data_IF_781980500240
#
_entry.id   IF_781980500240
#
_cell.length_a   1.000
_cell.length_b   1.000
_cell.length_c   1.000
_cell.angle_alpha   90.00
_cell.angle_beta   90.00
_cell.angle_gamma   90.00
#
_symmetry.space_group_name_H-M   'P 1'
#
loop_
_entity.id
_entity.type
_entity.pdbx_description
1 polymer ?
#
# COMPACT_ATOMS: atom_id res chain seq x y z
N UNK A 1 21.19 4.00 19.64
CA UNK A 1 19.45 4.71 19.67
C UNK A 1 19.02 3.61 19.37
N UNK A 2 17.69 3.55 19.73
CA UNK A 2 16.91 2.78 19.33
C UNK A 2 15.23 3.14 18.87
N UNK A 3 15.28 2.73 17.91
CA UNK A 3 13.52 3.13 17.44
C UNK A 3 12.40 1.90 17.03
N UNK A 4 11.45 1.68 17.46
CA UNK A 4 10.57 0.33 17.41
C UNK A 4 9.57 1.13 16.91
N UNK A 5 9.13 0.69 15.68
CA UNK A 5 7.95 0.73 14.95
C UNK A 5 6.97 -0.51 15.21
N UNK A 6 5.53 0.30 15.38
CA UNK A 6 4.61 -1.33 15.61
C UNK A 6 3.28 -0.61 15.23
N UNK A 7 2.62 -0.51 14.43
CA UNK A 7 1.80 0.18 14.37
C UNK A 7 0.53 -0.13 14.83
N UNK A 8 0.19 -0.75 15.49
CA UNK A 8 -1.23 -1.63 15.58
C UNK A 8 -1.49 -2.46 17.30
N UNK A 9 -0.05 -2.69 17.90
CA UNK A 9 0.25 -3.15 19.43
C UNK A 9 1.17 -2.42 19.76
N UNK A 10 0.44 -1.69 21.27
CA UNK A 10 1.32 -0.62 21.95
C UNK A 10 1.00 -1.03 23.33
N UNK A 11 1.88 -2.39 23.63
CA UNK A 11 1.50 -2.71 25.21
C UNK A 11 2.11 -1.89 26.27
N UNK A 12 2.00 -2.28 27.42
CA UNK A 12 2.59 -1.64 28.81
C UNK A 12 3.39 -2.93 29.36
N UNK A 13 4.46 -2.84 29.50
CA UNK A 13 5.79 -1.94 29.18
C UNK A 13 5.88 -1.89 27.52
N UNK A 14 6.18 -0.40 27.22
CA UNK A 14 5.83 -0.90 25.09
C UNK A 14 6.99 -1.58 25.15
N UNK A 15 7.03 -2.14 23.68
CA UNK A 15 8.01 -2.71 22.89
C UNK A 15 9.42 -2.77 23.06
N UNK A 16 9.79 -1.45 23.03
CA UNK A 16 11.21 -0.86 22.94
C UNK A 16 11.34 -1.21 24.29
N UNK A 17 10.85 -0.68 25.43
CA UNK A 17 11.52 -1.11 26.82
C UNK A 17 11.67 -2.74 27.03
N UNK A 18 10.64 -3.70 26.66
CA UNK A 18 10.97 -4.83 26.32
C UNK A 18 11.89 -5.49 25.52
N UNK A 19 12.55 -4.86 24.54
CA UNK A 19 13.91 -5.21 23.67
C UNK A 19 15.14 -4.81 24.90
N UNK A 20 15.09 -3.39 25.00
CA UNK A 20 16.43 -2.96 25.74
C UNK A 20 16.35 -4.10 27.18
N UNK A 21 15.03 -4.55 28.02
CA UNK A 21 15.28 -6.04 28.93
C UNK A 21 16.15 -6.72 28.23
N UNK A 22 15.32 -7.50 27.55
CA UNK A 22 15.77 -8.39 26.82
C UNK A 22 17.17 -8.65 26.35
N UNK A 23 17.48 -7.48 25.46
CA UNK A 23 18.91 -7.63 24.85
C UNK A 23 19.92 -7.25 26.15
N UNK A 24 19.72 -6.65 27.28
CA UNK A 24 20.50 -5.78 28.43
C UNK A 24 21.22 -4.83 27.85
N UNK A 25 20.41 -3.78 26.78
CA UNK A 25 20.82 -2.68 26.51
C UNK A 25 21.66 -1.48 27.17
N UNK A 26 22.61 -0.44 27.32
CA UNK A 26 22.75 0.22 28.07
C UNK A 26 21.80 1.04 28.61
N UNK A 27 22.04 1.80 29.53
CA UNK A 27 21.10 2.73 29.98
C UNK A 27 20.88 3.86 29.82
N UNK A 28 22.08 4.52 29.00
CA UNK A 28 22.02 5.40 28.26
C UNK A 28 21.34 5.61 26.36
N UNK A 29 21.13 4.62 26.51
CA UNK A 29 20.74 4.66 25.17
C UNK A 29 19.06 5.24 25.14
N UNK A 30 19.44 5.90 23.92
CA UNK A 30 17.62 6.97 23.60
C UNK A 30 17.05 6.47 22.59
N UNK A 31 15.49 5.82 23.14
CA UNK A 31 14.48 5.19 22.80
C UNK A 31 13.40 5.62 22.67
N UNK A 32 12.66 5.06 21.10
CA UNK A 32 11.66 6.39 20.71
C UNK A 32 10.63 4.76 19.96
N UNK A 33 9.52 4.92 20.42
CA UNK A 33 8.70 3.57 20.16
C UNK A 33 7.43 4.79 19.12
N UNK A 34 6.95 4.20 17.99
CA UNK A 34 6.52 4.55 17.03
C UNK A 34 5.10 4.04 16.96
N UNK A 35 4.00 4.25 17.03
CA UNK A 35 2.62 3.61 17.00
C UNK A 35 1.52 4.77 16.51
N UNK A 36 0.75 3.99 16.05
CA UNK A 36 -0.62 4.05 14.70
C UNK A 36 -0.01 4.77 13.70
N UNK A 37 1.29 4.95 13.12
CA UNK A 37 1.71 5.41 11.59
C UNK A 37 1.06 5.23 10.06
N UNK A 38 1.17 3.27 10.52
CA UNK A 38 0.89 2.32 9.46
C UNK A 38 2.19 2.33 9.02
N UNK A 39 2.11 1.80 7.35
CA UNK A 39 2.92 1.27 6.66
C UNK A 39 3.98 1.95 6.53
N UNK A 40 3.77 3.24 6.58
CA UNK A 40 5.21 4.64 6.62
C UNK A 40 6.20 4.79 7.55
N UNK A 41 5.32 4.16 8.75
CA UNK A 41 6.63 3.93 9.85
C UNK A 41 7.94 3.55 9.94
N UNK A 42 8.38 2.81 8.92
CA UNK A 42 9.67 2.59 8.51
C UNK A 42 10.68 3.82 8.27
N UNK A 43 10.25 5.08 7.24
CA UNK A 43 10.94 5.93 6.68
C UNK A 43 11.10 6.94 7.33
N UNK A 44 9.57 7.17 8.21
CA UNK A 44 9.34 7.96 9.43
C UNK A 44 10.67 7.82 10.65
N UNK A 45 11.06 6.51 10.81
CA UNK A 45 12.01 6.26 11.39
C UNK A 45 13.02 6.57 11.28
N UNK A 46 13.50 6.26 10.19
CA UNK A 46 14.78 6.48 9.68
C UNK A 46 14.94 8.20 9.30
N UNK A 47 13.90 8.74 9.16
CA UNK A 47 13.99 9.94 9.19
C UNK A 47 14.47 10.82 10.51
N UNK A 48 13.72 10.49 11.62
CA UNK A 48 14.32 10.14 13.07
C UNK A 48 15.35 10.30 13.28
N UNK A 49 15.86 9.17 12.61
CA UNK A 49 17.57 8.43 13.24
C UNK A 49 18.36 9.96 12.67
N UNK A 50 17.95 10.20 10.92
CA UNK A 50 18.91 11.03 10.22
C UNK A 50 19.04 12.49 10.98
N UNK A 51 17.64 13.16 11.59
CA UNK A 51 17.91 14.30 12.27
C UNK A 51 18.70 14.34 13.41
N UNK A 52 18.61 12.96 14.33
CA UNK A 52 19.27 12.93 15.34
C UNK A 52 21.21 12.60 15.26
N UNK A 53 21.70 12.38 13.70
CA UNK A 53 22.47 12.22 13.22
C UNK A 53 23.32 13.22 12.87
N UNK A 54 22.60 14.23 12.44
CA UNK A 54 22.99 15.56 12.13
C UNK A 54 23.46 16.72 13.53
N UNK A 55 22.88 15.76 14.66
CA UNK A 55 23.31 16.61 15.59
C UNK A 55 24.60 16.11 16.69
N UNK A 56 24.39 14.97 16.25
CA UNK A 56 25.61 13.71 16.99
C UNK A 56 26.32 12.92 16.42
N UNK A 57 27.48 13.00 16.21
CA UNK A 57 28.29 12.36 15.51
C UNK A 57 29.07 10.76 16.41
N UNK A 58 29.62 10.05 15.48
CA UNK A 58 29.69 8.40 15.67
C UNK A 58 28.52 7.79 16.67
N UNK A 59 27.57 7.70 15.63
CA UNK A 59 26.12 7.03 16.57
C UNK A 59 25.93 6.14 16.11
N UNK A 60 24.75 4.81 16.54
CA UNK A 60 25.00 3.67 16.07
C UNK A 60 23.43 3.41 16.65
N UNK A 61 22.96 3.34 15.40
CA UNK A 61 21.28 3.10 15.61
C UNK A 61 20.87 2.02 15.22
N UNK A 62 19.69 1.23 15.73
CA UNK A 62 18.66 0.45 15.40
C UNK A 62 17.52 0.82 15.51
N UNK A 63 16.32 0.45 13.73
CA UNK A 63 15.32 0.82 14.10
C UNK A 63 15.04 -0.80 13.59
N UNK A 64 13.80 -1.10 14.26
CA UNK A 64 12.99 -2.30 14.24
C UNK A 64 11.86 -2.13 14.22
N UNK A 65 11.17 -2.70 12.64
CA UNK A 65 10.35 -2.62 12.71
C UNK A 65 9.32 -4.26 12.63
N UNK A 66 7.84 -4.25 13.35
CA UNK A 66 7.50 -5.18 13.54
C UNK A 66 5.57 -4.65 13.49
N UNK A 67 4.74 -5.80 12.94
CA UNK A 67 3.71 -5.66 12.85
C UNK A 67 2.66 -7.18 13.07
N UNK A 68 2.08 -6.76 13.90
CA UNK A 68 1.24 -8.09 14.27
C UNK A 68 -0.06 -8.14 13.90
N UNK A 69 -1.11 -8.63 13.20
CA UNK A 69 -2.25 -8.53 12.74
C UNK A 69 -3.09 -9.27 13.82
N UNK A 70 -2.98 -10.41 14.56
CA UNK A 70 -3.53 -10.94 15.64
C UNK A 70 -4.44 -9.66 16.24
N UNK A 71 -4.24 -9.19 17.34
CA UNK A 71 -5.29 -8.21 17.25
C UNK A 71 -6.64 -7.33 16.82
N UNK A 72 -6.10 -7.18 16.05
CA UNK A 72 -6.87 -6.70 15.06
C UNK A 72 -7.39 -7.08 13.55
N UNK A 73 -8.07 -8.74 14.07
CA UNK A 73 -8.85 -9.42 12.90
C UNK A 73 -9.96 -8.78 13.07
N UNK A 74 -10.51 -8.40 12.25
CA UNK A 74 -12.43 -8.19 11.76
C UNK A 74 -12.95 -9.35 11.56
N UNK A 75 -13.85 -9.46 12.05
CA UNK A 75 -14.55 -10.53 12.57
C UNK A 75 -16.27 -10.13 12.21
N UNK A 76 -16.24 -8.92 11.88
CA UNK A 76 -18.03 -8.59 11.26
C UNK A 76 -18.00 -8.91 9.60
N UNK A 77 -18.73 -7.80 8.95
CA UNK A 77 -18.57 -7.93 7.57
C UNK A 77 -19.01 -6.91 6.93
N UNK A 78 -18.67 -5.52 7.16
CA UNK A 78 -18.45 -4.31 6.48
C UNK A 78 -17.02 -4.78 5.53
N UNK A 79 -17.01 -4.65 4.32
CA UNK A 79 -16.42 -4.94 3.07
C UNK A 79 -15.24 -3.84 3.08
N UNK A 80 -15.50 -2.68 3.86
CA UNK A 80 -14.15 -2.04 3.54
C UNK A 80 -13.40 -2.75 4.92
N UNK A 81 -13.18 -2.72 5.86
CA UNK A 81 -12.56 -3.37 6.82
C UNK A 81 -12.57 -4.52 6.75
N UNK A 82 -13.27 -5.72 6.38
CA UNK A 82 -12.70 -7.11 5.60
C UNK A 82 -11.71 -7.08 4.77
N UNK A 83 -11.38 -6.06 3.92
CA UNK A 83 -10.15 -6.20 3.19
C UNK A 83 -8.91 -6.21 4.27
N UNK A 84 -9.06 -5.65 4.81
CA UNK A 84 -7.50 -5.66 5.98
C UNK A 84 -6.91 -7.10 6.02
N UNK A 85 -7.79 -8.04 6.17
CA UNK A 85 -7.88 -9.17 6.29
C UNK A 85 -7.01 -10.12 5.52
N UNK A 86 -7.48 -10.33 3.95
CA UNK A 86 -6.97 -9.98 3.00
C UNK A 86 -5.38 -10.03 2.56
N UNK A 87 -5.61 -8.54 3.20
CA UNK A 87 -4.07 -8.37 2.95
C UNK A 87 -2.73 -8.08 3.86
N UNK A 88 -3.16 -7.80 5.04
CA UNK A 88 -2.11 -7.36 5.86
C UNK A 88 -2.05 -9.06 6.57
N UNK A 89 -0.05 -8.69 7.04
CA UNK A 89 -0.16 -9.98 7.09
C UNK A 89 1.10 -9.85 8.53
N UNK A 90 2.07 -10.77 9.61
CA UNK A 90 2.86 -10.20 10.49
C UNK A 90 3.67 -10.48 9.41
N UNK A 91 4.19 -9.70 10.16
CA UNK A 91 6.05 -9.28 9.46
C UNK A 91 7.16 -8.50 10.10
N UNK A 92 8.29 -8.00 10.11
CA UNK A 92 9.40 -7.47 10.56
C UNK A 92 10.23 -7.32 9.83
N UNK A 93 11.20 -6.49 9.85
CA UNK A 93 12.75 -6.07 10.19
C UNK A 93 13.31 -5.47 11.36
N UNK A 94 14.91 -5.54 10.95
CA UNK A 94 15.31 -4.86 11.70
C UNK A 94 16.80 -4.40 10.70
N UNK A 95 17.26 -2.53 10.63
CA UNK A 95 18.44 -2.24 10.06
C UNK A 95 19.03 -1.22 11.30
N UNK A 96 20.40 -1.34 10.62
CA UNK A 96 21.27 -0.89 11.57
C UNK A 96 21.70 0.61 10.73
N UNK A 97 22.03 1.60 11.38
CA UNK A 97 22.15 2.81 10.97
C UNK A 97 23.32 3.58 11.22
N UNK A 98 24.06 4.11 11.05
CA UNK A 98 25.28 5.03 11.53
C UNK A 98 25.84 6.06 11.02
N UNK A 99 26.24 7.04 11.50
CA UNK A 99 26.99 8.52 10.85
C UNK A 99 28.44 8.23 10.80
N UNK A 100 28.99 7.04 11.51
CA UNK A 100 30.67 6.78 12.00
C UNK A 100 30.87 6.58 11.13
N UNK A 101 31.99 7.43 10.42
CA UNK A 101 32.87 7.33 9.25
C UNK A 101 33.93 5.82 8.75
N UNK A 102 34.24 5.16 10.14
CA UNK A 102 34.78 4.35 10.98
C UNK A 102 34.21 3.43 9.85
N UNK A 103 32.88 3.12 10.30
CA UNK A 103 32.00 2.21 9.86
C UNK A 103 31.60 1.89 8.02
N UNK A 104 32.17 2.69 7.66
CA UNK A 104 31.73 3.30 6.50
C UNK A 104 31.69 1.80 5.32
N UNK A 105 32.81 1.20 5.52
CA UNK A 105 33.04 -0.16 4.78
C UNK A 105 32.21 -1.32 4.64
N UNK A 106 31.27 -1.05 6.08
CA UNK A 106 30.46 -2.05 6.15
C UNK A 106 29.03 -1.91 5.63
N UNK A 107 28.86 -0.57 5.17
CA UNK A 107 27.41 0.16 5.16
C UNK A 107 26.98 -0.81 3.82
N UNK A 108 25.68 -1.10 3.73
CA UNK A 108 25.59 -1.68 2.23
C UNK A 108 24.85 -0.42 1.23
N UNK A 109 24.20 0.52 1.71
CA UNK A 109 23.43 2.07 1.44
C UNK A 109 24.37 3.24 2.70
N UNK A 110 24.07 4.19 1.61
CA UNK A 110 24.11 5.48 2.25
C UNK A 110 22.85 6.33 1.79
N UNK A 111 22.16 7.07 2.70
CA UNK A 111 20.91 7.72 2.57
C UNK A 111 21.37 9.21 2.06
N UNK A 112 21.00 9.27 0.54
CA UNK A 112 20.85 10.79 -0.10
C UNK A 112 19.86 11.86 0.02
N UNK A 113 18.71 11.32 -0.11
CA UNK A 113 17.77 12.29 0.40
C UNK A 113 16.90 11.46 1.14
N UNK A 114 15.76 12.22 1.66
CA UNK A 114 14.71 11.94 2.39
C UNK A 114 13.48 13.28 2.77
N UNK A 115 12.25 12.89 1.82
CA UNK A 115 11.23 14.21 1.72
C UNK A 115 10.56 13.10 2.68
N UNK A 116 9.24 13.86 3.43
CA UNK A 116 7.99 13.34 4.25
C UNK A 116 7.33 14.57 3.44
N UNK A 117 5.97 14.04 3.37
CA UNK A 117 5.02 14.36 3.33
C UNK A 117 3.68 14.54 4.03
N UNK A 118 2.78 14.84 4.61
CA UNK A 118 1.89 14.75 5.19
C UNK A 118 0.66 15.73 5.12
N UNK A 119 -0.40 15.01 4.44
CA UNK A 119 -1.63 16.20 4.14
C UNK A 119 -3.23 15.57 5.39
N UNK A 120 -2.36 15.37 6.23
CA UNK A 120 -3.53 14.54 7.32
C UNK A 120 -4.49 15.88 7.65
N UNK A 121 -4.22 16.98 7.46
CA UNK A 121 -5.16 18.33 7.30
C UNK A 121 -6.54 18.30 6.59
N UNK A 122 -6.31 17.20 5.11
CA UNK A 122 -7.46 17.38 4.60
C UNK A 122 -8.18 16.52 5.38
N UNK A 123 -9.37 16.30 5.59
CA UNK A 123 -10.69 15.33 5.74
C UNK A 123 -10.52 14.20 5.46
N UNK A 124 -10.42 14.37 4.18
CA UNK A 124 -10.87 13.19 2.47
C UNK A 124 -9.64 12.59 2.67
N UNK A 125 -8.34 12.84 3.60
CA UNK A 125 -6.83 12.27 3.63
C UNK A 125 -6.58 11.64 5.23
N UNK A 126 -7.41 12.08 5.99
CA UNK A 126 -7.42 11.94 7.41
C UNK A 126 -8.28 10.76 7.47
N UNK A 127 -9.39 10.73 7.21
CA UNK A 127 -10.00 9.47 7.19
C UNK A 127 -10.43 8.43 6.57
N UNK A 128 -9.62 8.26 5.38
CA UNK A 128 -9.17 7.39 4.08
C UNK A 128 -9.02 6.16 4.58
N UNK A 129 -7.99 6.08 5.67
CA UNK A 129 -7.66 5.25 6.02
C UNK A 129 -7.70 5.19 8.13
N UNK A 130 -8.83 4.58 8.79
CA UNK A 130 -8.69 4.79 10.25
C UNK A 130 -9.05 3.39 11.18
N UNK A 131 -8.43 2.70 11.76
CA UNK A 131 -9.79 1.97 12.65
C UNK A 131 -11.11 2.61 13.53
N UNK A 132 -12.09 1.88 13.05
CA UNK A 132 -13.25 2.55 13.47
C UNK A 132 -14.12 1.22 14.01
N UNK A 133 -15.20 1.26 14.57
CA UNK A 133 -16.29 0.12 15.11
C UNK A 133 -17.08 -0.09 13.67
N UNK A 134 -17.90 -0.81 13.69
CA UNK A 134 -19.14 -1.26 12.96
C UNK A 134 -20.10 -0.60 13.71
N UNK A 135 -21.14 -1.17 12.92
CA UNK A 135 -22.81 -1.04 13.56
C UNK A 135 -22.94 -1.85 14.68
N UNK A 136 -22.13 -2.83 15.21
CA UNK A 136 -22.59 -3.98 15.82
C UNK A 136 -20.75 -4.25 16.76
N UNK A 137 -20.22 -2.59 16.89
CA UNK A 137 -19.51 -2.46 18.00
C UNK A 137 -18.16 -3.07 17.53
N UNK A 138 -17.77 -3.56 16.54
CA UNK A 138 -16.93 -4.41 15.62
C UNK A 138 -15.34 -3.64 15.41
N UNK A 139 -14.33 -3.80 16.13
CA UNK A 139 -13.55 -2.77 15.52
C UNK A 139 -12.84 -3.69 14.69
N UNK A 140 -12.49 -2.45 13.47
CA UNK A 140 -11.92 -3.26 12.37
C UNK A 140 -11.20 -2.33 11.61
N UNK A 141 -10.07 -2.32 10.64
CA UNK A 141 -9.27 -1.23 9.91
C UNK A 141 -10.33 -0.81 8.63
N UNK A 142 -10.87 0.61 8.86
CA UNK A 142 -11.64 0.99 7.29
C UNK A 142 -10.54 2.10 6.17
N UNK A 143 -10.91 1.26 5.35
CA UNK A 143 -10.93 1.95 4.00
C UNK A 143 -11.69 2.60 2.90
N UNK A 144 -11.03 3.87 2.73
CA UNK A 144 -12.53 4.74 2.49
C UNK A 144 -12.25 4.64 0.62
N UNK A 145 -13.37 4.49 -0.03
CA UNK A 145 -12.98 5.24 -1.64
C UNK A 145 -11.95 6.14 -2.37
N UNK A 146 -11.79 7.39 -0.85
CA UNK A 146 -11.52 8.55 -1.25
C UNK A 146 -9.25 8.39 -1.25
N UNK A 147 -9.23 6.81 -0.23
CA UNK A 147 -7.64 6.75 -0.26
C UNK A 147 -6.73 6.44 -1.52
N UNK A 148 -7.14 6.10 -2.74
CA UNK A 148 -6.26 6.35 -3.99
C UNK A 148 -6.20 7.95 -4.57
N UNK A 149 -7.43 8.59 -4.07
CA UNK A 149 -7.17 10.16 -4.56
C UNK A 149 -6.12 10.45 -3.54
N UNK A 150 -6.00 10.69 -1.67
CA UNK A 150 -5.54 11.06 -1.15
C UNK A 150 -3.60 10.21 -1.50
N UNK A 151 -3.91 9.54 -2.41
CA UNK A 151 -2.08 8.69 -1.99
C UNK A 151 -1.78 9.37 -3.63
N UNK A 152 -2.44 10.04 -4.21
CA UNK A 152 -2.07 10.45 -5.72
C UNK A 152 -1.39 12.30 -5.20
N UNK A 153 -2.46 12.49 -4.33
CA UNK A 153 -2.06 13.72 -3.92
C UNK A 153 -0.82 13.98 -3.11
N UNK A 154 -1.15 13.29 -1.79
CA UNK A 154 0.17 12.75 -1.40
C UNK A 154 1.71 12.91 -1.55
N UNK A 155 1.43 12.06 -2.94
CA UNK A 155 2.67 11.62 -4.03
C UNK A 155 3.02 12.90 -5.03
N UNK A 156 2.16 13.47 -5.49
CA UNK A 156 2.27 14.52 -6.28
C UNK A 156 3.35 15.77 -5.22
N UNK A 157 2.46 16.34 -4.27
CA UNK A 157 3.16 16.98 -3.39
C UNK A 157 4.70 16.57 -2.93
N UNK A 158 5.26 14.91 -2.46
CA UNK A 158 6.13 14.40 -2.26
C UNK A 158 6.97 14.68 -3.47
N UNK A 159 6.87 14.67 -4.50
CA UNK A 159 7.41 14.56 -5.90
C UNK A 159 7.92 16.33 -5.86
N UNK A 160 7.04 16.92 -5.39
CA UNK A 160 7.14 18.42 -5.98
C UNK A 160 8.98 18.97 -5.41
N UNK A 161 8.89 18.32 -4.16
CA UNK A 161 10.09 18.46 -3.39
C UNK A 161 11.44 17.59 -3.51
N UNK A 162 10.91 16.02 -4.04
CA UNK A 162 11.94 15.14 -4.09
C UNK A 162 12.57 15.27 -5.62
N UNK A 163 11.69 15.81 -6.80
CA UNK A 163 12.14 15.93 -7.99
C UNK A 163 13.12 16.72 -7.80
N UNK A 164 13.94 17.94 -7.43
CA UNK A 164 14.86 18.72 -7.61
C UNK A 164 15.88 18.22 -7.24
N UNK A 165 16.01 17.35 -5.79
CA UNK A 165 16.83 17.25 -5.16
C UNK A 165 17.57 15.68 -5.81
N UNK A 166 16.94 15.01 -7.38
CA UNK A 166 16.95 13.94 -7.51
C UNK A 166 17.38 14.57 -8.89
N UNK A 167 17.02 15.22 -9.52
CA UNK A 167 17.05 15.44 -11.14
C UNK A 167 18.23 16.50 -11.19
N UNK A 168 18.83 17.42 -10.38
CA UNK A 168 19.71 18.28 -10.58
C UNK A 168 19.42 19.48 -11.27
N UNK A 169 17.68 19.16 -11.62
CA UNK A 169 17.31 20.42 -12.57
C UNK A 169 15.64 21.03 -12.25
N UNK A 170 15.41 22.11 -11.89
CA UNK A 170 14.24 22.81 -11.67
C UNK A 170 13.01 22.24 -12.40
N UNK A 171 11.80 21.33 -11.74
CA UNK A 171 10.78 20.71 -12.31
C UNK A 171 9.67 21.90 -11.57
N UNK A 172 8.44 21.79 -12.57
CA UNK A 172 7.39 22.57 -12.07
C UNK A 172 6.36 21.55 -11.91
N UNK A 173 5.42 21.69 -10.82
CA UNK A 173 4.31 20.55 -10.18
C UNK A 173 3.10 20.46 -11.30
N UNK A 174 3.17 19.17 -12.07
CA UNK A 174 1.64 19.05 -12.74
C UNK A 174 1.66 17.36 -13.11
N UNK A 175 0.90 16.38 -12.74
CA UNK A 175 0.53 15.13 -13.33
C UNK A 175 2.17 14.11 -13.09
N UNK A 176 2.52 13.26 -12.47
CA UNK A 176 3.02 12.33 -12.69
C UNK A 176 2.75 10.97 -12.93
N UNK A 177 3.03 9.99 -14.42
CA UNK A 177 3.33 8.72 -14.27
C UNK A 177 4.45 8.40 -14.70
N UNK A 178 5.17 7.15 -13.44
CA UNK A 178 6.41 7.26 -13.14
C UNK A 178 6.82 5.82 -14.17
N UNK A 179 6.52 5.86 -15.64
CA UNK A 179 7.13 5.27 -16.61
C UNK A 179 7.87 3.90 -16.11
N UNK A 180 7.03 2.87 -15.20
CA UNK A 180 7.43 1.79 -14.70
C UNK A 180 7.34 0.75 -15.63
N UNK A 181 8.07 -0.16 -15.59
CA UNK A 181 8.41 -1.21 -16.44
C UNK A 181 8.08 -2.31 -15.30
N UNK A 182 7.31 -3.44 -16.15
CA UNK A 182 7.11 -4.66 -15.09
C UNK A 182 8.28 -5.30 -14.02
N UNK A 183 9.55 -4.95 -14.79
CA UNK A 183 10.74 -5.40 -14.17
C UNK A 183 10.95 -4.90 -13.15
N UNK A 184 10.56 -3.22 -13.17
CA UNK A 184 10.60 -2.12 -11.70
C UNK A 184 9.10 -2.51 -10.45
N UNK A 185 8.17 -3.56 -11.67
CA UNK A 185 7.38 -3.62 -10.15
C UNK A 185 7.49 -5.06 -10.11
N UNK A 186 8.01 -5.40 -10.91
CA UNK A 186 8.48 -7.25 -9.92
C UNK A 186 8.92 -7.38 -8.78
N UNK A 187 9.66 -6.81 -7.58
CA UNK A 187 9.89 -6.81 -6.33
C UNK A 187 9.08 -6.44 -5.87
N UNK A 188 7.54 -5.56 -5.81
CA UNK A 188 6.93 -5.00 -4.78
C UNK A 188 5.48 -6.11 -5.24
N UNK A 189 5.26 -7.06 -6.45
CA UNK A 189 4.52 -7.69 -6.94
C UNK A 189 5.03 -9.44 -6.16
N UNK A 190 5.94 -9.44 -6.64
CA UNK A 190 6.69 -10.63 -5.42
C UNK A 190 6.66 -10.69 -4.11
N UNK A 191 7.08 -9.81 -3.31
CA UNK A 191 6.84 -9.86 -2.22
C UNK A 191 5.49 -9.56 -1.50
N UNK A 192 4.41 -8.86 -2.11
CA UNK A 192 2.97 -8.90 -1.96
C UNK A 192 2.50 -10.41 -2.14
N UNK A 193 2.60 -11.01 -3.19
CA UNK A 193 2.15 -12.51 -3.26
C UNK A 193 3.00 -13.29 -2.46
N UNK A 194 4.37 -13.00 -2.30
CA UNK A 194 5.02 -14.16 -1.10
C UNK A 194 4.52 -13.98 0.15
N UNK A 195 4.33 -12.72 0.44
CA UNK A 195 4.59 -11.66 2.24
C UNK A 195 3.16 -11.20 2.40
N UNK A 196 2.74 -11.04 1.41
CA UNK A 196 1.46 -9.95 1.86
C UNK A 196 1.68 -8.39 2.09
N UNK A 197 0.59 -7.76 2.44
CA UNK A 197 1.14 -6.24 3.12
C UNK A 197 1.33 -6.84 4.92
N UNK A 198 2.94 -6.66 4.94
CA UNK A 198 3.53 -6.64 6.36
C UNK A 198 3.66 -5.37 6.62
N UNK A 199 2.75 -4.57 6.17
CA UNK A 199 2.79 -3.18 6.66
C UNK A 199 4.65 -1.91 6.43
N UNK A 200 4.75 -1.66 7.45
CA UNK A 200 6.01 -0.86 7.34
C UNK A 200 7.03 -1.70 6.80
N UNK A 201 7.25 -2.96 7.69
CA UNK A 201 8.37 -3.76 7.07
C UNK A 201 8.40 -4.19 5.24
N UNK A 202 7.44 -3.95 4.28
CA UNK A 202 7.19 -4.26 3.27
C UNK A 202 8.47 -4.16 2.33
N UNK A 203 8.51 -2.58 2.58
CA UNK A 203 9.21 -2.27 1.53
C UNK A 203 11.08 -2.95 1.81
N UNK A 204 11.37 -3.41 2.83
CA UNK A 204 12.73 -4.21 3.39
C UNK A 204 12.86 -5.60 2.70
N UNK A 205 11.45 -6.33 2.70
CA UNK A 205 11.37 -7.20 1.94
C UNK A 205 11.20 -7.66 0.67
N UNK A 206 10.93 -6.10 -0.06
CA UNK A 206 10.81 -5.81 -1.48
C UNK A 206 12.61 -5.64 -1.87
N UNK A 207 13.05 -4.73 -0.58
CA UNK A 207 14.66 -4.62 -0.97
C UNK A 207 15.26 -5.58 -0.98
N UNK A 208 14.69 -7.14 0.05
CA UNK A 208 15.44 -8.00 0.34
C UNK A 208 15.29 -9.15 -1.04
N UNK A 209 14.38 -8.54 -1.88
CA UNK A 209 13.97 -9.63 -3.34
C UNK A 209 15.20 -9.28 -4.11
N UNK A 210 15.13 -7.87 -4.33
CA UNK A 210 16.23 -7.10 -5.17
C UNK A 210 17.43 -7.76 -4.62
N UNK A 211 18.02 -7.43 -3.28
CA UNK A 211 19.52 -8.10 -2.95
C UNK A 211 19.61 -9.79 -3.69
N UNK A 212 18.04 -10.44 -3.54
CA UNK A 212 18.54 -12.35 -3.53
C UNK A 212 18.35 -12.03 -5.13
N UNK A 213 17.97 -11.52 -6.20
CA UNK A 213 18.08 -11.48 -7.44
C UNK A 213 19.38 -11.06 -7.74
N UNK A 214 19.98 -10.33 -7.01
CA UNK A 214 21.29 -9.24 -7.47
C UNK A 214 21.07 -8.44 -8.11
N UNK A 215 19.88 -7.78 -7.94
CA UNK A 215 19.89 -6.47 -9.34
C UNK A 215 19.91 -5.15 -8.57
N UNK A 216 21.20 -5.67 -7.45
CA UNK A 216 21.84 -4.34 -6.73
C UNK A 216 23.07 -3.80 -6.63
N UNK A 217 23.76 -3.12 -7.94
CA UNK A 217 24.69 -3.16 -7.60
C UNK A 217 25.64 -1.74 -7.13
N UNK A 218 27.00 -1.83 -6.56
CA UNK A 218 27.61 -0.47 -6.63
C UNK A 218 26.99 0.51 -7.56
N UNK A 219 26.87 1.55 -6.24
CA UNK A 219 26.70 3.38 -7.57
C UNK A 219 24.50 3.26 -8.22
N UNK A 220 24.78 2.08 -8.01
CA UNK A 220 22.90 2.18 -8.48
C UNK A 220 22.21 2.78 -7.24
N UNK A 221 21.22 3.38 -7.81
CA UNK A 221 19.89 4.26 -6.67
C UNK A 221 19.00 3.47 -6.32
N UNK A 222 18.50 3.29 -4.86
CA UNK A 222 16.85 3.11 -4.89
C UNK A 222 16.52 3.98 -4.30
N UNK A 223 15.29 4.31 -4.94
CA UNK A 223 13.90 5.40 -4.30
C UNK A 223 13.11 4.59 -3.95
N UNK A 224 12.94 4.73 -2.65
CA UNK A 224 11.90 3.98 -1.70
C UNK A 224 10.80 4.63 -1.68
N UNK A 225 9.49 4.27 -1.60
CA UNK A 225 8.11 5.07 -1.34
C UNK A 225 7.22 3.90 -0.62
N UNK A 226 7.10 4.77 0.52
CA UNK A 226 5.57 4.07 1.36
C UNK A 226 4.74 5.44 1.43
N UNK A 227 3.36 5.14 2.00
CA UNK A 227 1.60 5.50 1.99
C UNK A 227 2.06 5.27 4.03
N UNK A 228 0.67 6.24 4.03
CA UNK A 228 0.58 5.32 5.56
C UNK A 228 -0.91 6.58 6.00
N UNK A 229 -1.72 5.83 6.97
CA UNK A 229 -2.89 6.46 7.45
C UNK A 229 -2.40 7.74 7.79
N UNK A 230 -3.22 8.75 7.84
CA UNK A 230 -3.62 10.33 8.19
C UNK A 230 -2.50 10.93 6.80
N UNK A 231 -3.43 10.34 5.37
CA UNK A 231 -2.42 10.30 4.67
C UNK A 231 -0.93 11.14 4.57
N UNK A 232 -0.01 10.15 4.37
CA UNK A 232 1.61 10.36 4.47
C UNK A 232 2.46 10.17 3.14
N UNK A 233 2.95 10.41 2.65
CA UNK A 233 4.25 10.06 1.29
C UNK A 233 5.28 10.35 1.99
N UNK A 234 5.90 9.18 2.34
CA UNK A 234 7.14 9.16 2.28
C UNK A 234 8.14 8.84 1.28
N UNK A 235 9.57 9.17 0.81
CA UNK A 235 10.49 8.84 0.28
C UNK A 235 11.76 9.48 0.18
N UNK A 236 12.93 7.95 0.01
CA UNK A 236 14.31 8.03 0.39
C UNK A 236 15.08 7.71 -0.79
N UNK A 237 15.83 8.15 -1.33
CA UNK A 237 16.86 7.32 -2.12
C UNK A 237 17.87 7.41 -1.14
N UNK A 238 18.26 6.33 -1.50
CA UNK A 238 19.66 5.24 -1.31
C UNK A 238 20.50 5.41 -2.70
N UNK A 239 22.00 5.66 -2.17
CA UNK A 239 23.17 4.86 -3.26
C UNK A 239 23.37 3.31 -2.47
N UNK A 240 23.36 2.34 -2.95
CA UNK A 240 24.18 1.66 -3.33
C UNK A 240 26.08 1.65 -3.27
N UNK A 241 26.67 1.06 -1.43
CA UNK A 241 27.89 1.33 -1.76
C UNK A 241 28.78 -0.08 -2.30
N UNK A 242 28.12 -1.09 -2.17
CA UNK A 242 28.77 -2.33 -2.65
C UNK A 242 27.72 -3.35 -3.00
N UNK A 243 28.04 -4.32 -4.27
CA UNK A 243 27.38 -5.42 -4.50
C UNK A 243 26.11 -6.04 -3.44
N UNK A 244 24.91 -6.44 -3.74
CA UNK A 244 24.26 -6.78 -2.60
C UNK A 244 23.88 -8.09 -3.46
N UNK A 245 24.11 -8.82 -2.40
CA UNK A 245 23.58 -10.89 -3.31
C UNK A 245 22.87 -11.47 -2.00
N UNK A 246 22.53 -10.89 -0.82
CA UNK A 246 22.31 -11.50 0.62
C UNK A 246 20.96 -11.61 0.05
N UNK A 247 20.66 -13.54 0.68
CA UNK A 247 18.93 -13.74 -0.23
C UNK A 247 18.40 -13.51 1.04
N UNK A 248 18.65 -13.23 2.30
CA UNK A 248 17.70 -13.18 3.32
C UNK A 248 16.62 -14.23 3.54
N UNK A 249 15.63 -13.29 4.07
CA UNK A 249 13.78 -13.80 3.86
C UNK A 249 13.60 -14.74 2.82
N UNK A 250 14.16 -14.57 1.72
CA UNK A 250 14.27 -15.16 0.72
C UNK A 250 14.58 -16.44 0.04
N UNK A 251 16.21 -16.65 1.12
CA UNK A 251 17.05 -17.60 0.74
C UNK A 251 16.02 -19.16 0.07
N UNK A 252 15.06 -19.27 0.95
CA UNK A 252 14.54 -20.71 0.81
C UNK A 252 13.19 -20.70 -0.44
N UNK A 253 12.91 -19.81 -1.27
CA UNK A 253 11.94 -19.76 -2.12
C UNK A 253 12.30 -18.78 -3.42
N UNK A 254 13.28 -18.26 -3.46
CA UNK A 254 13.79 -16.92 -4.23
C UNK A 254 13.78 -17.70 -5.98
N UNK A 255 14.44 -18.64 -5.53
CA UNK A 255 14.57 -19.22 -7.06
C UNK A 255 13.05 -20.29 -7.71
N UNK A 256 12.03 -20.19 -7.56
CA UNK A 256 10.85 -20.35 -7.58
C UNK A 256 10.22 -18.71 -7.81
N UNK A 257 11.26 -17.75 -8.05
CA UNK A 257 10.16 -16.22 -8.27
C UNK A 257 10.81 -15.93 -9.66
N UNK A 258 9.89 -14.96 -10.16
CA UNK A 258 8.78 -15.18 -10.39
C UNK A 258 8.08 -16.82 -10.74
N UNK A 259 6.91 -16.81 -9.88
CA UNK A 259 6.24 -17.74 -10.17
C UNK A 259 5.34 -17.57 -11.87
N UNK A 260 5.35 -19.19 -12.36
CA UNK A 260 4.61 -19.11 -14.09
C UNK A 260 3.29 -18.37 -14.13
N UNK A 261 2.22 -18.54 -12.52
CA UNK A 261 1.18 -18.27 -12.70
C UNK A 261 1.08 -17.13 -11.70
N UNK A 262 0.25 -16.30 -11.36
CA UNK A 262 -0.11 -15.78 -10.50
C UNK A 262 -1.25 -15.94 -9.91
N UNK A 263 -2.51 -16.81 -10.75
CA UNK A 263 -3.75 -17.27 -10.70
C UNK A 263 -3.49 -17.89 -9.29
N UNK A 264 -4.49 -17.11 -7.83
CA UNK A 264 -4.72 -17.98 -6.74
C UNK A 264 -5.22 -19.20 -6.62
N UNK A 265 -3.97 -20.22 -6.30
CA UNK A 265 -4.55 -21.58 -6.00
C UNK A 265 -5.40 -22.13 -5.13
N UNK A 266 -5.76 -21.44 -4.60
CA UNK A 266 -6.79 -21.48 -3.69
C UNK A 266 -8.13 -21.19 -4.67
N UNK A 267 -8.34 -20.52 -6.19
CA UNK A 267 -9.18 -20.00 -6.80
C UNK A 267 -9.93 -21.70 -7.30
N UNK A 268 -9.13 -22.42 -7.20
CA UNK A 268 -9.49 -23.78 -7.95
C UNK A 268 -10.27 -24.37 -6.83
N UNK A 269 -9.99 -24.18 -5.70
CA UNK A 269 -10.56 -25.34 -4.47
C UNK A 269 -11.65 -24.36 -4.06
N UNK A 270 -11.24 -23.21 -3.61
CA UNK A 270 -12.37 -22.08 -3.35
C UNK A 270 -13.49 -21.26 -4.10
N UNK A 271 -12.78 -21.09 -5.48
CA UNK A 271 -13.31 -20.73 -6.57
C UNK A 271 -14.99 -20.92 -6.38
N UNK A 272 -15.28 -21.34 -6.34
CA UNK A 272 -17.13 -21.81 -6.22
C UNK A 272 -17.33 -21.04 -5.13
N UNK A 273 -17.25 -20.31 -4.33
CA UNK A 273 -17.46 -19.34 -2.90
C UNK A 273 -17.82 -18.07 -3.78
N UNK A 274 -16.90 -17.62 -4.90
CA UNK A 274 -16.95 -16.58 -6.30
C UNK A 274 -18.61 -16.99 -6.92
N UNK A 275 -18.83 -18.08 -7.41
CA UNK A 275 -20.20 -17.90 -7.79
C UNK A 275 -21.71 -18.15 -7.02
N UNK A 276 -22.00 -17.17 -7.15
CA UNK A 276 -23.43 -16.90 -6.50
C UNK A 276 -24.33 -17.95 -6.90
N UNK A 277 -24.70 -18.54 -5.58
CA UNK A 277 -25.72 -19.41 -5.78
C UNK A 277 -26.88 -19.08 -6.15
N UNK A 278 -27.46 -19.38 -7.60
CA UNK A 278 -28.29 -19.30 -8.47
C UNK A 278 -29.11 -20.75 -8.01
N UNK A 279 -29.37 -21.05 -6.61
CA UNK A 279 -30.36 -21.89 -6.34
C UNK A 279 -31.71 -21.44 -6.46
N UNK A 280 -32.62 -21.57 -7.17
CA UNK A 280 -34.06 -20.98 -6.96
C UNK A 280 -34.34 -21.54 -5.94
N UNK A 281 -34.80 -20.79 -4.66
CA UNK A 281 -35.60 -20.66 -3.12
C UNK A 281 -37.04 -21.49 -3.98
N UNK A 282 -37.47 -22.88 -3.47
CA UNK A 282 -38.37 -23.73 -3.47
C UNK A 282 -39.49 -23.53 -2.74
N UNK A 283 -40.05 -22.40 -3.06
CA UNK A 283 -41.54 -21.95 -2.55
C UNK A 283 -41.63 -20.34 -2.16
N UNK A 284 -42.02 -19.66 -3.20
CA UNK A 284 -42.91 -18.49 -2.72
C UNK A 284 -43.97 -18.69 -4.40
N UNK A 285 -44.56 -19.28 -4.81
CA UNK A 285 -45.40 -19.55 -5.68
C UNK A 285 -46.89 -19.28 -5.16
N UNK A 286 -47.13 -17.57 -4.74
CA UNK A 286 -48.13 -17.09 -4.40
C UNK A 286 -48.03 -15.71 -4.43
N UNK A 287 -47.24 -14.95 -4.43
CA UNK A 287 -46.99 -13.52 -4.27
C UNK A 287 -47.26 -12.47 -5.80
N UNK A 288 -47.23 -13.91 -6.48
CA UNK A 288 -46.55 -12.17 -8.04
C UNK A 288 -47.77 -12.48 -8.41
N UNK A 289 -49.08 -12.78 -8.29
CA UNK A 289 -50.79 -12.05 -8.88
C UNK A 289 -51.24 -10.96 -8.66
N UNK A 290 -50.34 -10.15 -7.13
CA UNK A 290 -50.80 -8.41 -6.47
C UNK A 290 -50.20 -7.89 -7.30
N UNK A 291 -48.73 -7.93 -7.59
CA UNK A 291 -48.21 -6.52 -8.21
C UNK A 291 -49.04 -5.98 -9.78
N UNK A 292 -49.22 -7.44 -10.56
CA UNK A 292 -49.70 -7.39 -12.08
C UNK A 292 -51.13 -6.33 -12.11
N UNK A 293 -51.90 -6.05 -10.69
CA UNK A 293 -52.59 -5.12 -10.82
C UNK A 293 -53.01 -3.52 -10.72
N UNK A 294 -51.20 -3.33 -10.50
CA UNK A 294 -51.19 -1.57 -10.47
C UNK A 294 -50.52 -0.96 -11.91
N UNK A 295 -50.43 -1.72 -12.93
CA UNK A 295 -50.00 -1.01 -14.19
C UNK A 295 -50.92 -0.97 -15.07
N UNK A 296 -52.37 -0.68 -14.76
CA UNK A 296 -53.34 -0.47 -15.54
C UNK A 296 -53.81 0.75 -15.01
N UNK A 297 -54.44 1.81 -15.55
CA UNK A 297 -54.16 3.67 -15.69
C UNK A 297 -52.64 3.32 -14.91
N UNK A 298 -51.96 4.03 -16.02
CA UNK A 298 -52.12 5.54 -16.87
C UNK A 298 -51.52 5.16 -18.18
N UNK A 299 -52.01 4.68 -19.26
CA UNK A 299 -51.72 4.61 -20.29
C UNK A 299 -53.09 5.84 -21.10
N UNK A 300 -52.43 6.87 -20.62
CA UNK A 300 -53.32 8.32 -21.43
C UNK A 300 -52.76 9.59 -21.33
N UNK A 301 -51.59 8.92 -21.79
CA UNK A 301 -50.77 10.81 -22.48
C UNK A 301 -49.51 10.18 -23.05
N UNK A 302 -49.35 9.37 -24.03
CA UNK A 302 -48.55 9.22 -24.80
C UNK A 302 -48.76 9.79 -26.38
N UNK A 303 -49.79 11.00 -26.51
CA UNK A 303 -50.19 11.10 -28.21
C UNK A 303 -50.36 12.84 -27.45
N UNK A 304 -49.47 14.03 -27.48
CA UNK A 304 -48.83 14.90 -27.56
C UNK A 304 -47.49 14.76 -26.95
N UNK A 305 -46.59 16.18 -27.83
CA UNK A 305 -45.42 16.44 -27.92
C UNK A 305 -44.39 14.85 -28.25
N UNK A 306 -44.60 15.02 -29.46
CA UNK A 306 -43.35 15.39 -30.59
C UNK A 306 -43.34 16.79 -30.82
N UNK A 307 -42.30 17.44 -30.77
CA UNK A 307 -41.63 18.77 -30.82
C UNK A 307 -41.71 19.32 -29.81
N UNK A 308 -40.39 19.47 -28.94
CA UNK A 308 -39.31 20.38 -28.38
C UNK A 308 -38.31 20.02 -27.14
N UNK A 309 -37.24 19.72 -27.76
CA UNK A 309 -36.08 19.98 -26.78
C UNK A 309 -35.64 19.21 -25.33
N UNK A 310 -34.40 18.88 -25.23
CA UNK A 310 -34.04 18.28 -23.85
C UNK A 310 -33.44 17.05 -23.36
N UNK A 311 -32.34 16.31 -23.59
CA UNK A 311 -31.49 15.85 -22.40
C UNK A 311 -32.06 14.67 -22.03
N UNK A 312 -31.15 13.76 -21.63
CA UNK A 312 -31.09 12.13 -21.22
C UNK A 312 -30.08 10.93 -21.54
N UNK A 313 -28.77 11.59 -21.84
CA UNK A 313 -28.23 10.41 -21.61
C UNK A 313 -27.11 10.20 -20.32
N UNK A 314 -27.46 10.04 -19.26
CA UNK A 314 -26.30 9.39 -17.84
C UNK A 314 -26.79 8.68 -17.83
N UNK A 315 -25.98 7.59 -18.04
CA UNK A 315 -25.42 6.55 -16.70
C UNK A 315 -24.62 5.07 -17.36
N UNK A 316 -24.67 5.27 -18.71
CA UNK A 316 -23.34 4.74 -19.44
C UNK A 316 -22.37 5.41 -19.87
N UNK A 317 -22.08 6.38 -19.46
CA UNK A 317 -21.12 7.62 -19.59
C UNK A 317 -20.33 7.70 -18.67
N UNK A 318 -20.45 7.42 -17.23
CA UNK A 318 -19.36 7.37 -16.24
C UNK A 318 -18.49 6.46 -15.80
N UNK A 319 -18.77 5.32 -16.10
CA UNK A 319 -17.89 4.51 -16.35
C UNK A 319 -16.58 4.46 -17.70
N UNK A 320 -16.90 5.23 -18.47
CA UNK A 320 -16.27 5.83 -19.48
C UNK A 320 -15.27 6.30 -19.95
N UNK A 321 -15.40 7.53 -18.79
CA UNK A 321 -15.31 8.98 -18.53
C UNK A 321 -13.90 8.78 -17.05
N UNK A 322 -14.50 7.63 -16.25
CA UNK A 322 -13.37 7.90 -15.39
C UNK A 322 -12.00 6.64 -15.79
N UNK A 323 -12.20 5.94 -16.08
CA UNK A 323 -11.13 5.60 -17.55
C UNK A 323 -10.25 6.20 -18.22
N UNK A 324 -11.32 7.43 -19.19
CA UNK A 324 -10.34 8.54 -19.80
C UNK A 324 -10.20 9.56 -18.64
N UNK A 325 -10.25 9.48 -17.72
CA UNK A 325 -9.92 10.17 -16.59
C UNK A 325 -8.71 10.22 -16.23
N UNK A 326 -8.21 8.83 -15.78
CA UNK A 326 -7.52 7.86 -15.69
C UNK A 326 -6.53 8.32 -16.74
N UNK A 327 -6.55 8.06 -18.21
CA UNK A 327 -5.99 7.99 -19.24
C UNK A 327 -5.97 9.31 -19.35
N UNK A 328 -6.40 10.40 -19.39
CA UNK A 328 -5.87 11.41 -20.12
C UNK A 328 -5.28 11.65 -19.53
N UNK A 329 -5.17 12.33 -17.69
CA UNK A 329 -4.20 12.36 -17.01
C UNK A 329 -2.65 12.11 -17.33
N UNK A 330 -2.87 10.85 -18.07
CA UNK A 330 -1.80 9.84 -18.16
C UNK A 330 -0.85 10.15 -19.79
N UNK A 331 -1.83 11.37 -20.48
CA UNK A 331 -1.80 10.99 -22.42
C UNK A 331 -1.45 12.21 -22.42
N UNK A 332 -1.60 13.10 -22.42
CA UNK A 332 -1.40 14.78 -22.63
C UNK A 332 -0.01 15.39 -21.33
N UNK A 333 1.36 15.02 -22.40
CA UNK A 333 1.98 16.13 -21.99
C UNK A 333 3.48 15.29 -21.96
N UNK A 334 4.61 16.59 -22.43
CA UNK A 334 6.40 15.61 -22.64
C UNK A 334 6.64 15.14 -21.30
N UNK A 335 5.62 14.42 -20.52
CA UNK A 335 5.91 13.69 -19.71
C UNK A 335 6.62 11.95 -19.05
N UNK A 336 6.17 11.36 -20.56
CA UNK A 336 7.19 10.12 -20.63
C UNK A 336 8.31 10.28 -21.01
N UNK A 337 8.97 12.04 -21.43
CA UNK A 337 10.70 11.92 -21.47
C UNK A 337 10.99 12.12 -20.38
N UNK A 338 10.50 12.75 -18.98
CA UNK A 338 11.31 13.34 -17.91
C UNK A 338 11.29 11.94 -17.33
N UNK A 339 10.61 11.43 -16.72
CA UNK A 339 10.66 9.81 -16.04
C UNK A 339 11.58 9.00 -16.78
N UNK A 340 11.42 8.91 -18.42
CA UNK A 340 12.93 8.46 -18.67
C UNK A 340 13.79 8.94 -18.43
N UNK A 341 13.65 10.35 -18.29
CA UNK A 341 15.05 10.30 -17.61
C UNK A 341 15.32 10.22 -16.72
N UNK A 342 14.82 10.47 -15.51
CA UNK A 342 14.68 9.97 -14.23
C UNK A 342 15.45 8.94 -14.06
N UNK A 343 14.85 7.65 -14.82
CA UNK A 343 15.06 6.36 -14.90
C UNK A 343 16.45 5.70 -15.72
N UNK A 344 16.16 6.59 -16.80
CA UNK A 344 17.63 6.49 -18.13
C UNK A 344 19.10 7.46 -17.58
N UNK A 345 18.48 8.89 -17.19
CA UNK A 345 20.14 9.56 -17.10
C UNK A 345 20.90 9.17 -15.96
N UNK A 346 20.24 8.70 -14.99
CA UNK A 346 21.28 8.26 -13.83
C UNK A 346 21.18 6.75 -13.82
N UNK A 347 22.37 6.23 -13.89
CA UNK A 347 22.08 4.92 -13.45
C UNK A 347 21.58 4.37 -12.47
N UNK A 348 20.44 3.59 -13.06
CA UNK A 348 18.89 2.69 -11.78
C UNK A 348 18.85 3.32 -10.69
N UNK A 349 17.59 3.97 -10.98
CA UNK A 349 16.86 4.44 -10.04
C UNK A 349 15.85 2.51 -9.52
N UNK A 350 16.56 1.94 -8.88
CA UNK A 350 15.34 0.44 -8.35
C UNK A 350 13.60 1.78 -7.58
N UNK A 351 12.85 0.82 -8.38
CA UNK A 351 11.47 1.67 -7.96
C UNK A 351 11.22 0.40 -6.27
N UNK A 352 10.71 0.72 -5.34
CA UNK A 352 10.99 -0.02 -4.14
C UNK A 352 9.43 0.98 -3.49
N UNK A 353 8.35 0.07 -4.07
CA UNK A 353 6.94 0.85 -3.82
C UNK A 353 6.21 -0.18 -2.70
N UNK A 354 5.37 0.24 -1.80
CA UNK A 354 4.29 -1.09 -1.38
C UNK A 354 3.01 -0.73 -2.69
N UNK A 355 2.99 0.30 -2.87
CA UNK A 355 1.78 0.56 -3.95
C UNK A 355 0.82 -0.21 -4.35
N UNK A 356 1.84 -1.25 -4.87
CA UNK A 356 1.77 -2.40 -5.76
C UNK A 356 0.32 -2.88 -5.30
N UNK A 357 0.60 -3.28 -3.52
CA UNK A 357 -0.59 -3.86 -3.33
C UNK A 357 -1.82 -3.24 -3.24
N UNK A 358 -1.29 -1.23 -3.19
CA UNK A 358 -2.54 -0.54 -3.04
C UNK A 358 -3.41 -0.31 -4.61
N UNK A 359 -2.45 -0.65 -5.77
CA UNK A 359 -3.41 -0.23 -6.99
C UNK A 359 -4.34 -0.92 -7.41
N UNK A 360 -3.17 -2.76 -7.04
CA UNK A 360 -4.05 -3.90 -7.39
C UNK A 360 -4.87 -3.84 -6.57
N UNK A 361 -5.19 -3.46 -5.02
CA UNK A 361 -6.39 -3.19 -4.56
C UNK A 361 -7.10 -2.45 -5.38
N UNK A 362 -6.86 -0.86 -5.74
CA UNK A 362 -7.74 -0.29 -6.19
C UNK A 362 -8.43 -0.93 -7.53
N UNK A 363 -7.47 -2.03 -8.63
CA UNK A 363 -7.83 -2.57 -9.24
C UNK A 363 -9.02 -4.09 -9.06
N UNK A 364 -8.78 -4.56 -7.72
CA UNK A 364 -10.01 -4.91 -6.94
C UNK A 364 -11.05 -4.91 -6.44
N UNK A 365 -11.40 -3.35 -5.18
CA UNK A 365 -12.09 -2.70 -5.16
C UNK A 365 -13.00 -1.82 -6.16
N UNK A 366 -12.41 -1.71 -7.25
CA UNK A 366 -13.10 -1.32 -8.37
C UNK A 366 -13.82 -2.01 -9.29
N UNK A 367 -12.80 -3.50 -9.78
CA UNK A 367 -13.61 -4.03 -10.45
C UNK A 367 -14.55 -5.19 -10.31
N UNK A 368 -14.63 -5.16 -8.94
CA UNK A 368 -15.70 -6.51 -7.95
C UNK A 368 -16.75 -6.01 -7.12
N UNK A 369 -16.96 -4.54 -7.76
CA UNK A 369 -17.71 -3.37 -6.62
C UNK A 369 -19.38 -4.18 -6.71
N UNK A 370 -19.75 -5.15 -7.93
CA UNK A 370 -21.14 -5.40 -7.92
C UNK A 370 -20.81 -6.83 -7.22
N UNK A 371 -19.94 -8.18 -7.21
CA UNK A 371 -19.88 -9.51 -6.79
C UNK A 371 -19.10 -9.58 -5.49
N UNK A 372 -18.40 -8.85 -4.54
CA UNK A 372 -17.89 -9.11 -3.23
C UNK A 372 -19.28 -9.80 -1.83
N UNK A 373 -19.32 -10.97 -2.22
CA UNK A 373 -20.95 -11.47 -1.29
C UNK A 373 -20.45 -11.90 0.03
N UNK A 374 -21.08 -11.24 1.00
CA UNK A 374 -21.29 -11.81 2.35
C UNK A 374 -20.38 -12.71 2.94
N UNK A 375 -20.68 -13.96 2.06
CA UNK A 375 -20.10 -15.51 2.23
C UNK A 375 -18.68 -15.71 1.95
N UNK A 376 -17.83 -14.50 1.57
CA UNK A 376 -16.43 -14.52 1.62
C UNK A 376 -15.83 -14.55 2.86
N UNK A 377 -16.07 -13.55 3.88
CA UNK A 377 -16.16 -13.57 5.34
C UNK A 377 -16.01 -14.86 6.25
N UNK A 378 -17.00 -15.60 5.73
CA UNK A 378 -17.29 -16.80 7.00
C UNK A 378 -16.61 -17.76 6.07
N UNK A 379 -16.04 -18.00 5.16
CA UNK A 379 -14.88 -18.68 4.97
C UNK A 379 -14.26 -18.88 5.36
N UNK A 380 -13.09 -17.56 5.27
CA UNK A 380 -11.78 -17.49 6.28
C UNK A 380 -11.58 -18.01 7.44
N UNK A 381 -12.97 -18.21 8.14
CA UNK A 381 -12.95 -18.39 9.84
C UNK A 381 -12.90 -20.05 10.00
N UNK A 382 -13.20 -20.60 8.47
CA UNK A 382 -13.12 -22.17 8.84
C UNK A 382 -11.73 -22.76 7.88
N UNK A 383 -10.73 -21.74 7.30
CA UNK A 383 -9.57 -22.09 7.09
C UNK A 383 -8.55 -21.45 8.48
N UNK A 384 -8.93 -21.52 9.42
CA UNK A 384 -8.04 -20.90 10.74
C UNK A 384 -8.16 -22.19 11.70
N UNK A 385 -9.53 -23.06 11.31
CA UNK A 385 -9.47 -24.09 12.18
C UNK A 385 -8.94 -26.13 11.85
N UNK A 386 -8.43 -25.83 10.46
CA UNK A 386 -7.55 -26.69 9.93
C UNK A 386 -5.85 -26.04 9.99
#
# INVERSE_FOLDING_TARGET
MLVVNVSMFSPIPSLSSRIMHRYGMREDIKVFNLSGMGCSSSLIAVHLVRDVFKTRKKMLAAVVTSESISPNWYSGNDKSMVLGNCLFRSGGCSMLLTNDPALKHHAKMSLRCLVRTHIGASDDAHSCAMQKEDDVERIGFHLSKSLPKAAVAAFSENLETLAPQVLRSSFTSLGVSLGLTNYDLEPARMTLHRWGNTSASSLWYVLGYMEAKKRLRRRDRVLMISFGAGFKCNACLWEVLRDLEERGVWEDCIHCYPPQTLVNPFMERYGWINESSSEPLHGEDEVIEKKKKKKVITKRTRRMIENSSGEGSGQEQASLDDRKIVQSLMRGSILPHIVDKMVRTENVVRFNESFTAFLELGHYLFAHSKTVDLHQAETFKVLQEA
#
